data_IF_519552223643
#
_entry.id   IF_519552223643
#
_cell.length_a   1.000
_cell.length_b   1.000
_cell.length_c   1.000
_cell.angle_alpha   90.00
_cell.angle_beta   90.00
_cell.angle_gamma   90.00
#
_symmetry.space_group_name_H-M   'P 1'
#
loop_
_entity.id
_entity.type
_entity.pdbx_description
1 polymer ?
#
# COMPACT_ATOMS: atom_id res chain seq x y z
N UNK A 1 8.93 7.43 0.27
CA UNK A 1 10.33 7.97 1.43
C UNK A 1 11.07 6.54 1.43
N UNK A 2 12.50 7.16 1.20
CA UNK A 2 13.78 6.18 1.47
C UNK A 2 14.66 7.14 1.76
N UNK A 3 15.39 6.26 2.56
CA UNK A 3 16.57 7.40 3.43
C UNK A 3 17.74 7.04 2.73
N UNK A 4 18.18 5.91 2.99
CA UNK A 4 19.54 5.21 2.70
C UNK A 4 19.72 4.55 1.21
N UNK A 5 18.62 3.79 0.94
CA UNK A 5 18.34 3.00 -0.82
C UNK A 5 17.96 3.61 -1.53
N UNK A 6 18.42 3.39 -3.01
CA UNK A 6 18.02 4.55 -4.11
C UNK A 6 17.47 3.09 -5.20
N UNK A 7 16.44 3.39 -5.46
CA UNK A 7 15.55 2.66 -6.29
C UNK A 7 14.57 2.67 -7.04
N UNK A 8 14.29 2.09 -8.12
CA UNK A 8 12.75 2.59 -8.20
C UNK A 8 11.42 2.01 -7.83
N UNK A 9 11.58 0.50 -7.13
CA UNK A 9 10.69 -0.76 -6.12
C UNK A 9 11.19 -0.24 -4.51
N UNK A 10 10.11 0.82 -4.01
CA UNK A 10 10.46 1.18 -2.48
C UNK A 10 10.34 -0.25 -1.40
N UNK A 11 9.23 -1.16 -2.15
CA UNK A 11 8.91 -2.41 -1.49
C UNK A 11 10.02 -2.94 -1.41
N UNK A 12 11.13 -3.01 -2.22
CA UNK A 12 12.50 -3.79 -1.38
C UNK A 12 13.99 -2.97 -0.77
N UNK A 13 12.99 -1.99 -0.31
CA UNK A 13 13.86 -1.22 0.98
C UNK A 13 13.16 -1.26 1.78
N UNK A 14 14.15 -1.65 3.08
CA UNK A 14 13.51 -1.78 4.31
C UNK A 14 13.32 -0.20 5.09
N UNK A 15 13.95 1.07 4.40
CA UNK A 15 14.24 2.24 4.75
C UNK A 15 13.09 3.01 4.26
N UNK A 16 12.31 2.16 3.45
CA UNK A 16 11.30 2.81 2.36
C UNK A 16 9.92 3.34 3.88
N UNK A 17 9.58 4.48 4.08
CA UNK A 17 8.97 4.73 4.67
C UNK A 17 7.65 5.27 4.67
N UNK A 18 6.15 5.72 4.86
CA UNK A 18 5.35 6.45 4.55
C UNK A 18 5.43 8.03 5.48
N UNK A 19 5.78 8.97 5.10
CA UNK A 19 5.55 10.55 5.48
C UNK A 19 4.50 11.49 5.42
N UNK A 20 4.27 12.07 6.03
CA UNK A 20 3.04 12.72 5.91
C UNK A 20 3.53 14.18 6.63
N UNK A 21 2.84 15.48 4.84
CA UNK A 21 2.94 16.74 5.74
C UNK A 21 1.68 17.48 6.01
N UNK A 22 2.06 18.41 6.66
CA UNK A 22 0.75 19.29 7.13
C UNK A 22 1.34 20.05 6.23
N UNK A 23 -0.04 20.21 5.52
CA UNK A 23 0.10 21.21 4.00
C UNK A 23 0.09 23.26 4.68
N UNK A 24 -0.89 23.71 5.88
CA UNK A 24 -0.69 24.75 6.33
C UNK A 24 0.41 25.28 7.10
N UNK A 25 0.57 24.35 8.06
CA UNK A 25 1.69 24.76 8.78
C UNK A 25 3.25 24.10 7.95
N UNK A 26 3.79 23.36 7.03
CA UNK A 26 4.10 22.36 6.42
C UNK A 26 5.26 21.69 7.02
N UNK A 27 4.77 21.64 8.23
CA UNK A 27 5.87 20.52 9.32
C UNK A 27 5.70 19.07 8.72
N UNK A 28 6.85 18.11 9.07
CA UNK A 28 5.81 16.57 9.33
C UNK A 28 5.61 16.38 10.45
N UNK A 29 4.66 15.57 10.01
CA UNK A 29 3.61 15.00 11.38
C UNK A 29 4.06 13.61 11.53
N UNK A 30 4.08 13.41 12.75
CA UNK A 30 5.43 11.55 13.29
C UNK A 30 3.95 11.12 12.93
N UNK A 31 4.96 10.31 12.16
CA UNK A 31 4.50 8.62 11.62
C UNK A 31 4.84 7.36 11.91
N UNK A 32 5.58 7.40 13.29
CA UNK A 32 6.44 6.79 14.01
C UNK A 32 5.28 5.48 14.51
N UNK A 33 3.80 5.56 15.09
CA UNK A 33 2.71 4.11 15.21
C UNK A 33 2.66 3.87 13.61
N UNK A 34 2.97 4.60 12.01
CA UNK A 34 2.32 3.80 10.78
C UNK A 34 3.99 2.92 10.69
N UNK A 35 4.87 3.20 11.13
CA UNK A 35 5.95 3.04 9.97
C UNK A 35 6.54 1.35 11.07
N UNK A 36 7.36 1.01 10.29
CA UNK A 36 8.11 -0.45 10.74
C UNK A 36 9.75 0.15 11.23
N UNK A 37 9.74 -1.31 11.29
CA UNK A 37 11.63 -1.89 10.79
C UNK A 37 11.55 -1.83 9.17
N UNK A 38 10.41 -2.78 9.03
CA UNK A 38 11.13 -2.93 7.38
C UNK A 38 9.92 -2.08 6.42
N UNK A 39 9.79 -2.29 5.18
CA UNK A 39 9.11 -1.39 4.12
C UNK A 39 8.03 -1.05 4.62
N UNK A 40 7.61 -0.27 4.08
CA UNK A 40 5.78 0.56 3.95
C UNK A 40 6.26 1.34 2.28
N UNK A 41 5.12 0.59 1.77
CA UNK A 41 4.80 1.58 0.27
C UNK A 41 3.43 1.57 -0.24
N UNK A 42 3.36 2.09 -1.58
CA UNK A 42 1.81 1.73 -1.77
C UNK A 42 1.11 2.09 -1.37
N UNK A 43 0.67 3.08 -1.02
CA UNK A 43 -0.09 3.41 0.10
C UNK A 43 -1.49 4.13 -0.97
N UNK A 44 -2.91 4.21 -0.35
CA UNK A 44 -4.03 4.95 -0.77
C UNK A 44 -4.71 5.00 0.05
N UNK A 45 -6.10 5.91 -0.17
CA UNK A 45 -6.91 7.02 0.98
C UNK A 45 -8.30 6.24 0.25
N UNK A 46 -8.63 6.55 1.51
CA UNK A 46 -10.28 6.66 1.51
C UNK A 46 -10.73 7.18 0.41
N UNK A 47 -12.20 7.64 0.51
CA UNK A 47 -12.76 8.49 -0.21
C UNK A 47 -13.26 9.60 0.90
N UNK A 48 -13.52 9.44 2.06
CA UNK A 48 -13.36 10.22 3.20
C UNK A 48 -11.89 10.89 4.11
N UNK A 49 -10.98 10.79 3.21
CA UNK A 49 -9.27 10.92 3.59
C UNK A 49 -9.37 10.60 5.17
N UNK A 50 -9.57 9.65 5.70
CA UNK A 50 -9.60 9.25 7.13
C UNK A 50 -8.93 7.71 7.59
N UNK A 51 -8.79 7.06 6.60
CA UNK A 51 -8.14 5.95 6.04
C UNK A 51 -7.48 5.64 5.28
N UNK A 52 -6.22 5.09 5.82
CA UNK A 52 -4.94 4.29 4.80
C UNK A 52 -4.84 3.80 4.32
N UNK A 53 -4.85 2.67 3.09
CA UNK A 53 -4.64 1.52 3.12
C UNK A 53 -3.02 1.56 2.57
N UNK A 54 -1.95 0.39 2.76
CA UNK A 54 -0.66 0.65 2.28
C UNK A 54 -0.05 -0.56 2.72
N UNK A 55 0.97 -0.84 1.75
CA UNK A 55 1.67 -2.48 1.70
C UNK A 55 2.64 -2.58 2.58
N UNK A 56 3.35 -3.53 3.29
CA UNK A 56 4.38 -3.51 4.37
C UNK A 56 4.76 -5.12 4.54
N UNK A 57 5.60 -5.09 4.66
CA UNK A 57 6.86 -6.49 5.21
C UNK A 57 6.79 -6.96 6.30
N UNK A 58 6.49 -6.06 7.22
CA UNK A 58 6.63 -6.01 8.81
C UNK A 58 6.17 -7.23 9.47
N UNK A 59 5.93 -8.19 8.96
CA UNK A 59 5.07 -9.86 9.33
C UNK A 59 6.76 -10.60 8.76
N UNK A 60 6.77 -10.23 7.98
CA UNK A 60 7.71 -11.93 7.97
C UNK A 60 9.06 -11.50 6.63
N UNK A 61 8.92 -9.85 6.13
CA UNK A 61 10.25 -9.07 5.90
C UNK A 61 10.18 -10.03 4.38
N UNK A 62 9.22 -11.13 3.44
CA UNK A 62 9.56 -11.20 2.61
C UNK A 62 8.43 -11.00 1.41
N UNK A 63 6.93 -11.09 1.74
CA UNK A 63 5.78 -10.67 1.25
C UNK A 63 5.22 -9.76 1.71
N UNK A 64 4.59 -8.31 1.01
CA UNK A 64 3.75 -7.56 1.48
C UNK A 64 2.40 -7.65 1.88
N UNK A 65 2.15 -7.94 2.84
CA UNK A 65 0.88 -7.65 3.04
C UNK A 65 0.09 -6.54 3.34
N UNK A 66 -1.72 -6.08 2.74
CA UNK A 66 -2.17 -4.83 2.96
C UNK A 66 -2.23 -4.86 4.56
N UNK A 67 -1.94 -3.59 4.75
CA UNK A 67 -2.06 -3.33 5.69
C UNK A 67 -3.25 -1.68 6.38
N UNK A 68 -3.89 -1.67 7.12
CA UNK A 68 -4.69 -0.09 7.22
C UNK A 68 -4.82 0.49 8.50
N UNK A 69 -4.60 2.09 8.72
CA UNK A 69 -4.53 2.80 9.24
C UNK A 69 -5.76 3.52 9.36
N UNK A 70 -6.46 4.32 10.75
CA UNK A 70 -7.10 5.14 10.48
C UNK A 70 -6.25 6.72 11.04
N UNK A 71 -6.18 8.10 9.72
CA UNK A 71 -5.64 9.23 10.55
C UNK A 71 -6.71 9.92 11.27
N UNK A 72 -6.41 10.33 12.11
CA UNK A 72 -6.91 11.02 13.29
C UNK A 72 -7.41 12.64 13.21
N UNK A 73 -8.34 13.45 13.71
CA UNK A 73 -8.54 14.58 13.03
C UNK A 73 -7.17 15.70 12.98
N UNK A 74 -6.20 15.50 14.37
CA UNK A 74 -5.28 15.64 14.59
C UNK A 74 -3.93 15.47 13.57
N UNK A 75 -4.54 14.74 12.33
CA UNK A 75 -3.82 14.39 11.59
C UNK A 75 -2.91 12.76 11.85
N UNK A 76 -2.56 12.74 13.08
CA UNK A 76 -1.77 11.39 13.73
C UNK A 76 -2.89 9.90 12.86
N UNK A 77 -1.44 9.09 12.78
CA UNK A 77 -1.89 8.00 12.32
C UNK A 77 -2.23 7.12 13.58
N UNK A 78 -3.31 6.20 13.97
CA UNK A 78 -3.62 4.80 14.61
C UNK A 78 -2.75 4.02 14.61
N UNK A 79 -2.24 3.21 15.42
CA UNK A 79 -1.85 1.71 14.88
C UNK A 79 -1.98 1.01 13.94
N UNK A 80 -1.43 0.72 13.19
CA UNK A 80 -1.94 -0.14 11.85
C UNK A 80 -2.53 -1.39 11.96
N UNK A 81 -3.03 -2.01 11.59
CA UNK A 81 -3.72 -4.00 11.41
C UNK A 81 -3.40 -4.29 10.06
N UNK A 82 -3.63 -5.21 10.15
CA UNK A 82 -3.63 -6.18 8.76
C UNK A 82 -4.90 -6.52 8.49
N UNK A 83 -4.86 -5.92 6.94
CA UNK A 83 -6.56 -6.36 6.60
C UNK A 83 -7.22 -7.40 6.96
N UNK A 84 -8.20 -7.56 7.49
CA UNK A 84 -9.24 -8.91 7.59
C UNK A 84 -9.40 -9.59 6.32
N UNK A 85 -9.17 -10.63 6.24
CA UNK A 85 -10.01 -11.75 5.34
C UNK A 85 -10.72 -12.15 5.68
N UNK A 86 -11.56 -12.89 5.19
CA UNK A 86 -12.92 -13.76 5.32
C UNK A 86 -12.48 -15.01 6.09
N UNK A 87 -10.81 -15.20 5.37
CA UNK A 87 -10.22 -16.68 6.12
C UNK A 87 -8.97 -16.18 7.33
N UNK A 88 -8.76 -16.02 8.39
CA UNK A 88 -7.91 -15.17 8.96
C UNK A 88 -6.21 -15.97 8.80
N UNK A 89 -6.56 -17.38 8.37
CA UNK A 89 -5.19 -17.62 8.52
C UNK A 89 -4.38 -17.67 6.63
N UNK A 90 -5.32 -17.14 6.14
CA UNK A 90 -4.63 -16.95 4.63
C UNK A 90 -3.60 -16.33 4.36
N UNK A 91 -3.10 -15.20 4.62
CA UNK A 91 -1.92 -14.44 4.79
C UNK A 91 -0.49 -15.74 5.19
N UNK A 92 -0.76 -16.61 6.41
CA UNK A 92 0.08 -17.65 6.57
C UNK A 92 0.41 -18.55 5.42
N UNK A 93 -0.14 -18.87 4.43
CA UNK A 93 -0.13 -19.48 3.75
C UNK A 93 0.40 -19.25 2.07
N UNK A 94 -0.39 -17.91 1.93
CA UNK A 94 0.13 -17.29 0.28
C UNK A 94 1.56 -17.19 0.21
N UNK A 95 2.13 -17.13 -1.00
CA UNK A 95 3.42 -17.05 -1.76
C UNK A 95 3.47 -15.72 -2.50
N UNK A 96 2.52 -14.83 -2.59
CA UNK A 96 2.42 -14.11 -3.32
C UNK A 96 2.36 -12.55 -2.37
N UNK A 97 2.47 -11.36 -2.76
CA UNK A 97 2.76 -9.80 -1.88
C UNK A 97 1.51 -9.25 -3.11
N UNK A 98 0.67 -8.58 -2.07
CA UNK A 98 0.01 -7.31 -2.28
C UNK A 98 0.61 -6.18 -2.40
N UNK A 99 0.67 -5.28 -3.23
CA UNK A 99 1.93 -4.38 -3.56
C UNK A 99 1.29 -3.36 -3.72
N UNK A 100 0.16 -3.17 -4.24
CA UNK A 100 -0.97 -1.90 -4.81
C UNK A 100 -1.93 -1.90 -3.86
N UNK A 101 -2.68 -1.69 -2.92
CA UNK A 101 -3.83 -2.02 -2.41
C UNK A 101 -4.39 -0.66 -2.33
N UNK A 102 -5.71 -0.33 -3.12
CA UNK A 102 -6.69 0.53 -3.12
C UNK A 102 -7.84 0.29 -2.51
N UNK A 103 -8.81 1.31 -1.67
CA UNK A 103 -10.11 1.56 -1.52
C UNK A 103 -11.03 2.06 -2.47
N UNK A 104 -11.83 1.27 -2.90
CA UNK A 104 -12.67 1.82 -4.10
C UNK A 104 -13.71 1.95 -3.43
N UNK A 105 -15.23 2.77 -4.34
CA UNK A 105 -16.59 3.11 -3.67
C UNK A 105 -17.47 2.40 -4.48
N UNK A 106 -17.93 1.38 -3.69
CA UNK A 106 -18.56 0.46 -4.81
C UNK A 106 -18.03 -0.89 -5.09
N UNK A 107 -18.83 -1.77 -5.70
CA UNK A 107 -18.58 -3.38 -6.33
C UNK A 107 -17.27 -3.16 -6.95
N UNK A 108 -16.46 -4.25 -7.17
CA UNK A 108 -15.88 -4.61 -8.23
C UNK A 108 -16.38 -5.37 -8.58
N UNK A 109 -17.14 -5.04 -10.56
CA UNK A 109 -18.01 -5.95 -10.92
C UNK A 109 -16.97 -7.41 -11.83
N UNK A 110 -15.53 -6.50 -12.33
CA UNK A 110 -14.73 -7.22 -12.80
C UNK A 110 -13.83 -8.15 -11.92
N UNK A 111 -13.90 -9.79 -12.55
CA UNK A 111 -13.24 -10.78 -11.88
C UNK A 111 -12.03 -10.65 -12.17
N UNK A 112 -11.25 -11.29 -10.68
CA UNK A 112 -9.62 -11.51 -11.62
C UNK A 112 -8.75 -12.07 -12.63
N UNK A 113 -9.86 -12.69 -12.62
CA UNK A 113 -9.24 -13.69 -14.12
C UNK A 113 -9.88 -13.10 -15.09
N UNK A 114 -10.86 -12.14 -15.70
CA UNK A 114 -11.03 -11.07 -16.77
C UNK A 114 -9.79 -10.18 -17.19
N UNK A 115 -9.66 -9.50 -15.65
CA UNK A 115 -8.12 -8.88 -15.66
C UNK A 115 -6.95 -9.47 -16.42
N UNK A 116 -6.34 -10.88 -15.71
CA UNK A 116 -5.77 -11.78 -15.91
C UNK A 116 -5.55 -11.93 -17.38
N UNK A 117 -6.34 -12.30 -17.51
CA UNK A 117 -7.03 -12.49 -19.30
C UNK A 117 -6.45 -11.16 -20.43
N UNK A 118 -6.49 -10.36 -19.91
CA UNK A 118 -6.27 -9.09 -20.77
C UNK A 118 -5.44 -8.61 -20.33
N UNK A 119 -4.33 -8.95 -19.49
CA UNK A 119 -3.05 -8.72 -19.29
C UNK A 119 -2.20 -9.79 -20.35
N UNK A 120 -2.72 -11.14 -20.57
CA UNK A 120 -1.87 -11.63 -21.05
C UNK A 120 -2.36 -11.78 -23.23
N UNK A 121 -3.17 -11.15 -23.13
CA UNK A 121 -3.79 -10.51 -24.43
C UNK A 121 -2.44 -9.56 -25.34
N UNK A 122 -2.13 -9.13 -24.22
CA UNK A 122 -1.34 -7.40 -24.77
C UNK A 122 -1.57 -6.64 -24.77
N UNK A 123 -1.06 -5.67 -25.57
CA UNK A 123 -1.17 -4.31 -25.69
C UNK A 123 -2.43 -4.48 -26.93
N UNK A 124 -3.45 -3.65 -27.17
CA UNK A 124 -4.09 -3.60 -27.95
C UNK A 124 -3.43 -2.19 -28.86
N UNK A 125 -3.19 -0.95 -28.64
CA UNK A 125 -2.51 -0.34 -29.17
C UNK A 125 -1.00 -0.02 -29.00
N UNK A 126 -0.59 -0.02 -30.20
CA UNK A 126 0.99 0.17 -30.41
C UNK A 126 1.77 1.75 -30.46
N UNK A 127 2.09 1.68 -29.18
CA UNK A 127 2.98 3.44 -28.85
C UNK A 127 3.72 3.57 -29.65
N UNK A 128 3.69 4.66 -30.85
CA UNK A 128 4.97 4.75 -31.72
C UNK A 128 5.87 6.21 -30.92
N UNK A 129 6.96 5.59 -30.89
CA UNK A 129 8.05 6.84 -30.32
C UNK A 129 8.32 7.60 -31.34
N UNK A 130 8.60 9.11 -31.88
CA UNK A 130 8.47 10.01 -32.38
C UNK A 130 9.93 10.31 -31.62
#
# INVERSE_FOLDING_TARGET
>A
HTETAYGQFPVWHKDAEIRMLELETRQPVDMTLLNSADTESYHSWSSQSDWVVFSSRRDNGLYTLPYICRIQADGRPTKPFLLPQEDPEKYDYQLYSYNLPELVTGEVTISPYAIQQRAHEGPTTQVAFE
#
